data_IF_883676186345
#
_entry.id   IF_883676186345
#
_cell.length_a   1.000
_cell.length_b   1.000
_cell.length_c   1.000
_cell.angle_alpha   90.00
_cell.angle_beta   90.00
_cell.angle_gamma   90.00
#
_symmetry.space_group_name_H-M   'P 1'
#
loop_
_entity.id
_entity.type
_entity.pdbx_description
1 polymer ?
#
# COMPACT_ATOMS: atom_id res chain seq x y z
N UNK A 1 52.93 -21.17 28.50
CA UNK A 1 50.98 -21.40 28.46
C UNK A 1 50.21 -20.44 28.68
N UNK A 2 49.52 -19.72 27.24
CA UNK A 2 48.14 -19.90 27.30
C UNK A 2 47.27 -19.71 28.48
N UNK A 3 46.37 -19.48 28.66
CA UNK A 3 45.77 -19.13 27.49
C UNK A 3 44.46 -17.19 28.23
N UNK A 4 44.32 -16.05 27.12
CA UNK A 4 43.08 -15.75 27.30
C UNK A 4 42.24 -14.63 28.08
N UNK A 5 42.11 -13.22 27.90
CA UNK A 5 41.02 -12.88 28.38
C UNK A 5 39.66 -13.10 27.68
N UNK A 6 38.78 -13.37 27.88
CA UNK A 6 37.46 -13.99 27.35
C UNK A 6 36.30 -12.29 27.01
N UNK A 7 36.45 -12.02 25.41
CA UNK A 7 36.00 -10.53 25.16
C UNK A 7 34.49 -10.87 25.57
N UNK A 8 34.06 -10.05 26.12
CA UNK A 8 32.23 -9.82 26.69
C UNK A 8 32.33 -8.82 25.06
N UNK A 9 31.31 -9.79 23.95
CA UNK A 9 30.59 -9.45 23.11
C UNK A 9 29.26 -8.74 23.33
N UNK A 10 29.32 -7.51 23.74
CA UNK A 10 27.44 -7.00 24.30
C UNK A 10 27.07 -7.08 22.81
N UNK A 11 26.00 -8.08 22.67
CA UNK A 11 25.48 -7.61 21.20
C UNK A 11 24.21 -7.36 21.44
N UNK A 12 24.12 -5.91 21.25
CA UNK A 12 22.99 -5.26 21.44
C UNK A 12 22.17 -5.27 20.12
N UNK A 13 20.76 -6.43 21.03
CA UNK A 13 20.02 -6.48 19.81
C UNK A 13 19.26 -5.23 19.67
N UNK A 14 19.40 -4.92 18.09
CA UNK A 14 18.28 -3.35 17.63
C UNK A 14 16.96 -4.54 17.24
N UNK A 15 16.17 -4.16 18.25
CA UNK A 15 14.86 -4.56 18.20
C UNK A 15 14.10 -4.15 16.87
N UNK A 16 14.01 -4.69 15.69
CA UNK A 16 13.62 -4.16 14.68
C UNK A 16 11.30 -4.10 14.96
N UNK A 17 10.73 -3.24 15.05
CA UNK A 17 9.49 -3.55 15.54
C UNK A 17 9.00 -3.97 14.40
N UNK A 18 8.04 -4.75 14.08
CA UNK A 18 7.84 -4.23 12.78
C UNK A 18 6.58 -3.51 13.24
N UNK A 19 6.34 -2.26 12.37
CA UNK A 19 5.26 -1.30 11.74
C UNK A 19 4.31 -2.59 11.67
N UNK A 20 3.29 -2.79 12.59
CA UNK A 20 2.24 -3.61 12.16
C UNK A 20 1.64 -3.05 11.13
N UNK A 21 1.07 -3.52 10.15
CA UNK A 21 0.55 -2.87 8.88
C UNK A 21 -0.97 -2.66 9.45
N UNK A 22 -1.05 -1.62 9.77
CA UNK A 22 -2.50 -0.92 11.09
C UNK A 22 -3.60 -2.08 10.07
N UNK A 23 -4.29 -2.59 10.25
CA UNK A 23 -5.80 -2.83 9.37
C UNK A 23 -6.52 -2.06 9.35
N UNK A 24 -6.88 -1.37 8.29
CA UNK A 24 -7.40 0.15 7.86
C UNK A 24 -8.64 -0.50 7.71
N UNK A 25 -9.35 0.71 8.72
CA UNK A 25 -10.81 0.49 9.14
C UNK A 25 -11.35 1.25 7.68
N UNK A 26 -12.66 0.90 7.81
CA UNK A 26 -13.52 1.67 6.61
C UNK A 26 -13.76 3.46 7.14
N UNK A 27 -13.67 4.00 7.99
CA UNK A 27 -13.26 4.85 8.67
C UNK A 27 -12.12 5.45 8.29
N UNK A 28 -10.51 5.04 8.09
CA UNK A 28 -9.83 5.81 7.82
C UNK A 28 -9.31 5.95 6.31
N UNK A 29 -9.94 4.65 5.61
CA UNK A 29 -10.62 4.89 4.16
C UNK A 29 -11.22 6.07 3.36
N UNK A 30 -12.39 6.01 4.43
CA UNK A 30 -13.25 7.28 3.73
C UNK A 30 -12.39 8.67 3.92
N UNK A 31 -11.17 9.04 4.80
CA UNK A 31 -10.95 10.21 5.25
C UNK A 31 -9.86 10.52 3.51
N UNK A 32 -9.28 9.61 2.99
CA UNK A 32 -8.25 9.55 1.86
C UNK A 32 -8.81 10.46 1.41
N UNK A 33 -7.75 11.20 0.14
CA UNK A 33 -7.76 12.11 -0.76
C UNK A 33 -8.12 11.35 -1.86
N UNK A 34 -8.93 11.56 -3.37
CA UNK A 34 -8.90 10.64 -4.72
C UNK A 34 -7.72 9.97 -5.10
N UNK A 35 -6.57 10.89 -4.81
CA UNK A 35 -5.45 10.71 -5.51
C UNK A 35 -4.32 9.02 -4.91
N UNK A 36 -5.34 8.64 -3.52
CA UNK A 36 -4.86 7.67 -2.84
C UNK A 36 -5.67 6.36 -3.67
N UNK A 37 -6.45 6.31 -4.71
CA UNK A 37 -6.91 5.44 -5.12
C UNK A 37 -6.40 5.08 -6.59
N UNK A 38 -6.63 4.37 -6.93
CA UNK A 38 -5.92 3.65 -8.46
C UNK A 38 -7.12 4.15 -9.16
N UNK A 39 -8.68 4.20 -9.71
CA UNK A 39 -9.39 5.05 -10.36
C UNK A 39 -10.51 5.72 -9.40
N UNK A 40 -10.80 6.44 -9.41
CA UNK A 40 -11.87 7.52 -9.42
C UNK A 40 -13.76 7.61 -9.59
N UNK A 41 -14.06 6.62 -10.29
CA UNK A 41 -15.10 6.87 -11.00
C UNK A 41 -16.45 7.57 -10.62
N UNK A 42 -17.32 8.35 -11.59
CA UNK A 42 -18.39 8.65 -11.31
C UNK A 42 -19.55 8.19 -11.78
N UNK A 43 -20.44 8.02 -10.30
CA UNK A 43 -21.70 7.35 -11.06
C UNK A 43 -22.86 8.30 -11.90
N UNK A 44 -23.92 7.44 -12.39
CA UNK A 44 -25.09 7.94 -13.15
C UNK A 44 -25.48 9.40 -12.17
N UNK A 45 -25.81 9.06 -10.99
CA UNK A 45 -26.17 9.91 -9.87
C UNK A 45 -25.10 11.13 -9.32
N UNK A 46 -24.02 11.23 -9.89
CA UNK A 46 -22.64 12.12 -9.62
C UNK A 46 -22.39 11.82 -8.23
N UNK A 47 -22.65 10.39 -7.69
CA UNK A 47 -21.58 10.01 -7.01
C UNK A 47 -20.15 9.55 -7.48
N UNK A 48 -19.19 9.61 -6.28
CA UNK A 48 -17.63 9.16 -6.25
C UNK A 48 -17.54 7.71 -5.98
N UNK A 49 -17.18 6.76 -7.04
CA UNK A 49 -16.97 5.52 -6.48
C UNK A 49 -15.25 5.29 -6.49
N UNK A 50 -14.99 5.24 -5.63
CA UNK A 50 -13.32 4.94 -5.15
C UNK A 50 -12.95 3.77 -5.50
N UNK A 51 -11.73 3.12 -5.98
CA UNK A 51 -11.60 1.74 -6.55
C UNK A 51 -9.94 1.34 -5.90
N UNK A 52 -9.52 0.54 -5.00
CA UNK A 52 -8.23 0.32 -4.89
C UNK A 52 -7.36 0.77 -4.19
N UNK A 53 -7.47 1.25 -2.89
CA UNK A 53 -7.00 2.43 -2.15
C UNK A 53 -5.30 1.62 -2.04
N UNK A 54 -4.39 2.79 -2.22
CA UNK A 54 -2.84 1.75 -2.33
C UNK A 54 -1.90 3.32 -1.46
N UNK A 55 -2.38 4.52 -0.93
CA UNK A 55 -1.57 5.38 -0.26
C UNK A 55 -1.65 4.91 1.34
N UNK A 56 -1.01 5.81 2.08
CA UNK A 56 -1.32 5.87 3.31
C UNK A 56 -2.02 7.19 3.75
N UNK A 57 -2.03 7.42 5.16
CA UNK A 57 -2.91 8.56 5.87
C UNK A 57 -1.82 9.82 5.40
N UNK A 58 -0.57 9.50 5.30
CA UNK A 58 0.75 10.52 4.63
C UNK A 58 0.41 11.11 3.32
N UNK A 59 -0.06 10.13 2.61
CA UNK A 59 -0.39 10.17 0.97
C UNK A 59 0.95 9.23 0.35
N UNK A 60 1.68 8.88 1.37
CA UNK A 60 2.96 7.95 0.51
C UNK A 60 2.40 6.47 -0.09
N UNK A 61 3.12 5.96 -1.16
CA UNK A 61 2.51 4.82 -1.72
C UNK A 61 2.61 3.99 -0.26
N UNK A 62 1.77 2.97 0.13
CA UNK A 62 2.03 1.73 0.85
C UNK A 62 2.44 0.53 0.21
N UNK A 63 3.11 -0.30 0.27
CA UNK A 63 3.55 -1.19 -0.85
C UNK A 63 2.67 -2.71 -0.25
N UNK A 64 2.38 -2.58 0.89
CA UNK A 64 1.40 -3.50 2.02
C UNK A 64 0.03 -3.66 0.75
N UNK A 65 -0.31 -1.92 0.54
CA UNK A 65 -2.13 -2.06 0.46
C UNK A 65 -1.51 -2.03 -1.35
N UNK A 66 -0.48 -1.45 -1.85
CA UNK A 66 -0.51 -1.75 -3.70
C UNK A 66 -0.25 -3.36 -3.83
N UNK A 67 0.43 -3.81 -3.61
CA UNK A 67 0.07 -5.64 -3.52
C UNK A 67 -1.30 -6.13 -3.81
N UNK A 68 -1.82 -5.67 -2.50
CA UNK A 68 -2.90 -6.12 -2.41
C UNK A 68 -4.40 -5.51 -2.94
N UNK A 69 -3.80 -4.08 -3.55
CA UNK A 69 -4.89 -3.51 -4.80
C UNK A 69 -4.60 -4.41 -5.93
N UNK A 70 -3.70 -4.54 -6.49
CA UNK A 70 -3.29 -5.29 -7.56
C UNK A 70 -4.17 -6.78 -7.84
N UNK A 71 -3.96 -7.25 -6.47
CA UNK A 71 -4.30 -8.90 -6.59
C UNK A 71 -5.86 -8.62 -6.72
N UNK A 72 -6.17 -7.92 -6.56
CA UNK A 72 -7.99 -7.31 -6.21
C UNK A 72 -8.46 -6.96 -7.77
N UNK A 73 -7.48 -6.15 -8.80
CA UNK A 73 -8.06 -6.05 -10.19
C UNK A 73 -9.41 -6.57 -10.82
N UNK A 74 -9.22 -7.81 -11.10
CA UNK A 74 -10.09 -8.91 -11.49
C UNK A 74 -11.43 -9.00 -10.76
N UNK A 75 -11.28 -8.43 -9.22
CA UNK A 75 -12.78 -8.59 -8.40
C UNK A 75 -13.24 -7.63 -7.99
N UNK A 76 -13.01 -6.11 -8.92
CA UNK A 76 -13.28 -5.03 -8.57
C UNK A 76 -14.61 -5.07 -9.86
N UNK A 77 -15.62 -4.63 -9.22
CA UNK A 77 -17.14 -3.89 -10.23
C UNK A 77 -16.81 -2.79 -10.70
N UNK A 78 -16.20 -2.63 -11.84
CA UNK A 78 -16.16 -1.29 -12.36
C UNK A 78 -16.99 -0.32 -13.16
N UNK A 79 -17.74 0.53 -13.36
CA UNK A 79 -18.72 1.07 -13.99
C UNK A 79 -18.38 1.37 -15.22
N UNK A 80 -17.03 1.90 -15.67
CA UNK A 80 -16.39 2.18 -16.98
C UNK A 80 -15.73 0.43 -17.38
N UNK A 81 -16.03 -0.28 -18.35
CA UNK A 81 -14.79 -1.45 -18.42
C UNK A 81 -13.62 -0.76 -18.87
N UNK A 82 -13.45 0.18 -19.32
CA UNK A 82 -11.52 1.08 -19.46
C UNK A 82 -11.12 1.31 -17.65
N UNK A 83 -11.76 1.09 -16.88
CA UNK A 83 -11.16 1.21 -15.47
C UNK A 83 -10.11 0.27 -14.69
N UNK A 84 -10.60 -0.75 -14.91
CA UNK A 84 -9.19 -1.81 -14.85
C UNK A 84 -8.29 -1.42 -15.57
N UNK A 85 -8.54 -1.66 -16.80
CA UNK A 85 -6.86 -1.02 -17.54
C UNK A 85 -5.90 0.05 -16.86
N UNK A 86 -6.66 1.24 -16.75
CA UNK A 86 -6.50 2.41 -16.43
C UNK A 86 -5.58 2.37 -14.65
N UNK A 87 -6.12 1.42 -13.75
CA UNK A 87 -6.05 1.04 -12.58
C UNK A 87 -4.56 0.42 -12.91
N UNK A 88 -4.86 -1.05 -13.26
CA UNK A 88 -3.92 -1.64 -13.79
C UNK A 88 -2.51 -0.96 -13.78
N UNK A 89 -2.74 -0.24 -15.24
CA UNK A 89 -1.43 0.88 -15.39
C UNK A 89 -0.65 1.93 -14.05
N UNK A 90 -1.88 2.16 -13.28
CA UNK A 90 -1.47 3.16 -12.34
C UNK A 90 -0.64 2.37 -11.43
N UNK A 91 -1.02 1.10 -11.07
CA UNK A 91 -0.13 0.44 -9.95
C UNK A 91 0.48 0.06 -10.62
N UNK A 92 0.77 -0.65 -11.77
CA UNK A 92 2.28 -0.80 -12.24
C UNK A 92 2.69 0.55 -12.23
N UNK A 93 2.60 1.55 -12.51
CA UNK A 93 3.45 2.54 -12.25
C UNK A 93 4.17 2.73 -11.21
N UNK A 94 3.58 2.71 -10.29
CA UNK A 94 3.95 3.13 -8.98
C UNK A 94 4.85 1.81 -8.44
N UNK A 95 4.66 0.59 -8.50
CA UNK A 95 5.34 -0.58 -8.68
C UNK A 95 7.08 -0.41 -9.62
N UNK A 96 6.78 0.18 -10.51
CA UNK A 96 8.56 0.38 -10.91
C UNK A 96 9.51 1.31 -10.63
N UNK A 97 8.03 2.74 -9.65
CA UNK A 97 9.09 3.56 -9.45
C UNK A 97 9.55 3.39 -7.77
N UNK A 98 8.71 2.31 -7.17
CA UNK A 98 9.19 1.70 -6.00
C UNK A 98 10.45 0.93 -5.89
N UNK A 99 10.57 -0.10 -7.17
CA UNK A 99 11.83 -0.19 -7.59
C UNK A 99 13.33 0.06 -8.18
N UNK A 100 13.05 1.24 -8.34
CA UNK A 100 13.77 2.59 -9.16
C UNK A 100 14.97 2.97 -7.90
#
# INVERSE_FOLDING_TARGET
MKMSPAILCVVLALAVSPVAAEEWSRASISRLPDSAFAVVETAPDGRKVRHLPHHDETGAVDLGHLRAARSRLGQVRWLDPLSEEIARRHLEEHQRELMR
#
